data_IF_303155701070
#
_entry.id   IF_303155701070
#
_cell.length_a   1.000
_cell.length_b   1.000
_cell.length_c   1.000
_cell.angle_alpha   90.00
_cell.angle_beta   90.00
_cell.angle_gamma   90.00
#
_symmetry.space_group_name_H-M   'P 1'
#
loop_
_entity.id
_entity.type
_entity.pdbx_description
1 polymer ?
#
# COMPACT_ATOMS: atom_id res chain seq x y z
N UNK A 1 -1.54 37.16 -30.33
CA UNK A 1 -1.55 36.57 -31.77
C UNK A 1 -2.92 35.98 -31.83
N UNK A 2 -3.76 36.40 -32.82
CA UNK A 2 -5.15 35.74 -33.32
C UNK A 2 -5.22 34.46 -33.75
N UNK A 3 -5.04 33.01 -33.63
CA UNK A 3 -4.35 31.70 -34.26
C UNK A 3 -5.50 31.84 -35.45
N UNK A 4 -6.44 32.22 -35.37
CA UNK A 4 -7.68 31.73 -36.34
C UNK A 4 -7.12 33.06 -37.16
N UNK A 5 -6.87 33.76 -37.37
CA UNK A 5 -6.13 35.18 -38.33
C UNK A 5 -4.98 34.54 -39.31
N UNK A 6 -4.36 33.70 -38.34
CA UNK A 6 -2.76 33.57 -38.85
C UNK A 6 -2.76 32.03 -39.83
N UNK A 7 -3.91 31.19 -38.89
CA UNK A 7 -4.30 30.39 -40.31
C UNK A 7 -5.08 30.63 -41.54
N UNK A 8 -6.10 31.90 -41.06
CA UNK A 8 -6.27 31.99 -42.59
C UNK A 8 -5.31 32.70 -43.71
N UNK A 9 -4.49 33.61 -42.94
CA UNK A 9 -3.08 34.28 -44.48
C UNK A 9 -2.51 33.15 -44.65
N UNK A 10 -2.16 32.19 -43.79
CA UNK A 10 -1.27 31.29 -44.11
C UNK A 10 -1.92 29.90 -43.92
N UNK A 11 -2.30 29.08 -45.08
CA UNK A 11 -3.18 28.12 -44.88
C UNK A 11 -2.45 26.77 -45.08
N UNK A 12 -3.02 25.82 -44.19
CA UNK A 12 -1.97 24.64 -43.89
C UNK A 12 -2.18 23.24 -44.54
N UNK A 13 -1.20 22.78 -45.76
CA UNK A 13 -1.72 22.17 -46.72
C UNK A 13 -1.82 20.70 -46.10
N UNK A 14 -2.46 19.64 -47.52
CA UNK A 14 -3.11 18.53 -46.57
C UNK A 14 -2.22 17.41 -45.86
N UNK A 15 -2.29 16.94 -45.06
CA UNK A 15 -1.26 16.10 -43.81
C UNK A 15 -0.07 16.98 -43.83
N UNK A 16 0.24 18.20 -43.93
CA UNK A 16 1.80 18.68 -43.96
C UNK A 16 1.35 18.77 -42.38
N UNK A 17 3.42 18.67 -41.79
CA UNK A 17 3.37 18.58 -40.40
C UNK A 17 3.12 20.11 -39.95
N UNK A 18 2.90 20.06 -38.66
CA UNK A 18 3.23 21.63 -37.95
C UNK A 18 4.56 22.10 -38.10
N UNK A 19 5.66 21.36 -38.16
CA UNK A 19 7.17 21.69 -38.04
C UNK A 19 7.19 22.07 -39.55
N UNK A 20 6.78 21.02 -40.41
CA UNK A 20 7.10 21.64 -41.91
C UNK A 20 6.30 22.94 -42.12
N UNK A 21 4.86 22.80 -41.46
CA UNK A 21 4.35 23.96 -41.73
C UNK A 21 5.02 25.27 -41.61
N UNK A 22 5.16 25.14 -40.50
CA UNK A 22 5.73 26.54 -39.75
C UNK A 22 7.22 26.88 -40.80
N UNK A 23 7.54 26.13 -40.80
CA UNK A 23 9.10 26.14 -41.71
C UNK A 23 9.11 26.84 -42.87
N UNK A 24 7.95 26.22 -43.89
CA UNK A 24 7.12 26.39 -44.76
C UNK A 24 6.77 28.63 -44.60
N UNK A 25 6.10 28.55 -43.83
CA UNK A 25 5.84 29.88 -43.44
C UNK A 25 6.81 31.09 -43.81
N UNK A 26 8.42 30.38 -42.38
CA UNK A 26 9.14 31.23 -42.46
C UNK A 26 10.17 31.46 -43.38
N UNK A 27 10.06 30.24 -43.90
CA UNK A 27 11.08 30.52 -45.63
C UNK A 27 9.83 31.34 -46.36
N UNK A 28 8.92 31.38 -46.75
CA UNK A 28 8.17 32.49 -47.37
C UNK A 28 8.03 33.78 -46.90
N UNK A 29 7.87 33.98 -45.70
CA UNK A 29 7.93 34.85 -44.95
C UNK A 29 9.63 36.01 -44.94
N UNK A 30 10.58 35.08 -45.08
CA UNK A 30 12.24 35.80 -45.44
C UNK A 30 12.11 36.07 -46.94
N UNK A 31 11.30 35.82 -47.79
CA UNK A 31 11.60 36.22 -49.18
C UNK A 31 11.19 37.60 -49.18
N UNK A 32 10.02 38.30 -48.03
CA UNK A 32 9.85 40.08 -48.13
C UNK A 32 11.20 40.66 -48.10
N UNK A 33 11.07 41.58 -48.92
CA UNK A 33 12.02 42.83 -49.54
C UNK A 33 12.65 43.68 -47.94
N UNK A 34 11.42 44.18 -47.40
CA UNK A 34 11.72 45.03 -46.39
C UNK A 34 12.19 44.18 -45.13
N UNK A 35 12.99 44.28 -44.50
CA UNK A 35 13.47 43.72 -43.12
C UNK A 35 12.46 43.84 -42.06
N UNK A 36 12.11 44.69 -41.70
CA UNK A 36 11.15 45.39 -40.35
C UNK A 36 9.77 44.17 -40.59
N UNK A 37 9.27 44.55 -41.82
CA UNK A 37 7.93 43.26 -42.22
C UNK A 37 8.32 42.31 -42.16
N UNK A 38 9.57 41.37 -41.99
CA UNK A 38 10.28 40.24 -42.94
C UNK A 38 10.73 39.55 -41.13
N UNK A 39 11.13 40.22 -40.44
CA UNK A 39 10.99 40.23 -39.09
C UNK A 39 9.75 40.34 -38.21
N UNK A 40 9.32 41.40 -38.51
CA UNK A 40 7.30 40.87 -37.85
C UNK A 40 6.99 39.67 -38.62
N UNK A 41 6.91 38.74 -39.61
CA UNK A 41 6.60 37.64 -40.16
C UNK A 41 6.47 36.84 -38.93
N UNK A 42 8.21 36.38 -39.35
CA UNK A 42 9.19 35.39 -38.58
C UNK A 42 8.49 35.29 -37.15
N UNK A 43 8.42 36.17 -36.41
CA UNK A 43 8.16 36.48 -34.94
C UNK A 43 6.89 36.04 -35.19
N UNK A 44 5.65 36.16 -36.02
CA UNK A 44 4.65 35.92 -36.03
C UNK A 44 4.72 34.33 -36.16
N UNK A 45 5.37 33.91 -37.09
CA UNK A 45 4.97 32.38 -37.45
C UNK A 45 5.79 31.57 -35.73
N UNK A 46 7.30 31.99 -35.51
CA UNK A 46 7.33 30.99 -34.10
C UNK A 46 6.75 31.66 -33.63
N UNK A 47 5.71 32.60 -33.24
CA UNK A 47 4.80 32.67 -31.61
C UNK A 47 3.74 31.95 -31.76
N UNK A 48 3.51 31.55 -33.21
CA UNK A 48 2.17 30.39 -33.12
C UNK A 48 2.92 28.81 -32.80
N UNK A 49 4.02 29.09 -33.55
CA UNK A 49 4.52 27.67 -33.04
C UNK A 49 4.79 27.25 -31.61
N UNK A 50 5.25 28.08 -31.39
CA UNK A 50 5.31 28.38 -29.57
C UNK A 50 4.02 28.28 -28.75
N UNK A 51 3.02 28.54 -29.17
CA UNK A 51 1.45 28.43 -28.52
C UNK A 51 0.88 27.33 -28.83
N UNK A 52 1.42 26.63 -29.80
CA UNK A 52 1.00 25.06 -30.14
C UNK A 52 1.92 24.14 -29.58
N UNK A 53 2.89 24.14 -29.17
CA UNK A 53 3.80 23.27 -28.34
C UNK A 53 3.34 23.55 -27.44
N UNK A 54 3.27 24.49 -26.13
CA UNK A 54 2.58 24.94 -24.79
C UNK A 54 1.27 24.35 -25.07
N UNK A 55 -0.13 24.37 -25.98
CA UNK A 55 -0.98 23.60 -25.53
C UNK A 55 -0.66 22.03 -25.70
N UNK A 56 0.08 21.30 -26.84
CA UNK A 56 -0.06 20.24 -26.70
C UNK A 56 0.56 19.73 -25.35
N UNK A 57 1.76 20.29 -24.82
CA UNK A 57 2.31 20.01 -23.65
C UNK A 57 1.26 20.04 -22.40
N UNK A 58 0.36 21.23 -22.51
CA UNK A 58 -0.57 21.20 -21.51
C UNK A 58 -1.31 20.01 -21.46
N UNK A 59 -1.71 19.57 -22.43
CA UNK A 59 -2.80 18.56 -22.97
C UNK A 59 -2.67 17.57 -22.45
N UNK A 60 -1.17 16.95 -23.25
CA UNK A 60 0.16 15.85 -22.31
C UNK A 60 -0.20 15.44 -21.02
N UNK A 61 0.13 16.95 -19.94
CA UNK A 61 0.50 16.89 -19.04
C UNK A 61 -1.46 16.84 -18.08
N UNK A 62 -2.22 17.31 -18.56
CA UNK A 62 -3.65 16.88 -18.00
C UNK A 62 -3.98 15.75 -18.29
N UNK A 63 -3.82 14.79 -19.74
CA UNK A 63 -3.94 13.25 -19.78
C UNK A 63 -2.92 12.33 -18.64
N UNK A 64 -2.16 13.08 -18.88
CA UNK A 64 -0.88 11.93 -17.90
C UNK A 64 -1.89 12.37 -16.14
N UNK A 65 -2.09 13.54 -15.43
CA UNK A 65 -2.43 13.42 -14.63
C UNK A 65 -3.93 13.12 -14.18
N UNK A 66 -4.41 13.03 -15.22
CA UNK A 66 -5.98 12.33 -15.21
C UNK A 66 -5.77 10.78 -15.29
N UNK A 67 -4.67 10.29 -15.97
CA UNK A 67 -4.40 8.95 -15.74
C UNK A 67 -3.70 8.39 -14.65
N UNK A 68 -3.16 9.49 -13.79
CA UNK A 68 -2.70 9.04 -12.87
C UNK A 68 -3.72 9.24 -11.67
N UNK A 69 -4.58 10.03 -11.16
CA UNK A 69 -5.90 10.18 -10.56
C UNK A 69 -6.74 9.22 -10.41
N UNK A 70 -6.96 8.25 -11.71
CA UNK A 70 -7.64 7.19 -11.96
C UNK A 70 -7.21 5.89 -11.51
N UNK A 71 -5.94 5.54 -11.45
CA UNK A 71 -5.41 4.92 -11.06
C UNK A 71 -5.26 4.72 -9.24
N UNK A 72 -4.79 6.55 -8.91
CA UNK A 72 -5.49 6.29 -7.69
C UNK A 72 -6.18 6.00 -7.11
N UNK A 73 -7.61 6.16 -7.34
CA UNK A 73 -9.04 6.61 -6.83
C UNK A 73 -9.09 4.42 -7.13
N UNK A 74 -8.88 3.90 -8.10
CA UNK A 74 -8.91 2.77 -8.18
C UNK A 74 -8.31 1.56 -7.06
N UNK A 75 -7.04 2.01 -6.88
CA UNK A 75 -6.31 1.98 -5.65
C UNK A 75 -7.03 2.07 -4.33
N UNK A 76 -7.02 3.16 -4.52
CA UNK A 76 -8.10 4.10 -2.80
C UNK A 76 -9.51 3.03 -2.74
N UNK A 77 -9.85 2.61 -3.75
CA UNK A 77 -10.99 2.00 -3.78
C UNK A 77 -10.90 0.53 -3.28
N UNK A 78 -9.82 -0.33 -3.84
CA UNK A 78 -9.51 -1.17 -3.59
C UNK A 78 -9.08 -1.88 -1.97
N UNK A 79 -8.19 -0.72 -1.21
CA UNK A 79 -7.60 -0.59 -0.19
C UNK A 79 -8.93 -0.79 0.81
N UNK A 80 -9.72 0.46 0.17
CA UNK A 80 -11.15 0.60 0.99
C UNK A 80 -12.16 -0.91 1.49
N UNK A 81 -12.04 -1.48 0.46
CA UNK A 81 -12.54 -2.74 0.08
C UNK A 81 -11.65 -3.64 1.25
N UNK A 82 -10.61 -3.82 1.23
CA UNK A 82 -9.58 -4.67 2.32
C UNK A 82 -10.01 -4.52 3.62
N UNK A 83 -10.00 -3.00 3.90
CA UNK A 83 -10.22 -2.86 4.85
C UNK A 83 -11.41 -2.86 5.68
N UNK A 84 -12.55 -2.63 5.13
CA UNK A 84 -13.60 -3.53 5.08
C UNK A 84 -14.20 -4.94 5.59
N UNK A 85 -13.57 -5.61 4.88
CA UNK A 85 -13.30 -7.00 5.07
C UNK A 85 -12.62 -7.10 6.09
N UNK A 86 -11.20 -6.70 6.22
CA UNK A 86 -9.72 -7.10 7.15
C UNK A 86 -10.96 -6.45 8.52
N UNK A 87 -12.09 -5.43 8.88
CA UNK A 87 -12.71 -4.89 9.83
C UNK A 87 -13.41 -5.85 10.70
N UNK A 88 -14.22 -6.52 9.30
CA UNK A 88 -14.57 -7.35 9.52
C UNK A 88 -14.29 -8.95 9.86
N UNK A 89 -13.46 -9.12 9.52
CA UNK A 89 -12.68 -10.48 10.23
C UNK A 89 -12.20 -10.18 11.85
N UNK A 90 -11.66 -9.18 12.50
CA UNK A 90 -11.18 -8.47 13.35
C UNK A 90 -12.04 -8.92 14.57
N UNK A 91 -13.24 -8.24 14.18
CA UNK A 91 -14.65 -7.75 14.92
C UNK A 91 -15.33 -9.45 15.25
N UNK A 92 -15.23 -9.91 13.92
CA UNK A 92 -15.59 -12.07 14.45
C UNK A 92 -14.68 -12.32 15.35
N UNK A 93 -13.40 -11.89 15.09
CA UNK A 93 -11.96 -12.62 16.01
C UNK A 93 -12.45 -12.46 17.37
N UNK A 94 -12.41 -11.30 17.34
CA UNK A 94 -12.88 -10.58 18.65
C UNK A 94 -13.90 -10.86 19.72
N UNK A 95 -15.19 -11.06 18.83
CA UNK A 95 -16.34 -11.98 19.42
C UNK A 95 -16.27 -13.07 19.62
N UNK A 96 -15.60 -14.05 18.55
CA UNK A 96 -15.00 -15.35 18.95
C UNK A 96 -14.10 -15.71 19.73
N UNK A 97 -12.93 -14.85 20.42
CA UNK A 97 -12.52 -15.26 21.02
C UNK A 97 -12.57 -15.74 22.34
N UNK A 98 -12.06 -16.63 22.95
CA UNK A 98 -12.87 -17.19 24.10
C UNK A 98 -11.80 -15.78 25.09
N UNK A 99 -12.86 -15.07 25.94
CA UNK A 99 -12.46 -14.18 26.98
C UNK A 99 -11.93 -14.70 28.07
N UNK A 100 -12.11 -16.28 28.57
CA UNK A 100 -11.64 -17.27 29.86
C UNK A 100 -11.07 -17.88 29.20
N UNK A 101 -10.27 -18.89 30.46
CA UNK A 101 -10.19 -20.44 29.68
C UNK A 101 -11.30 -21.36 30.60
N UNK A 102 -11.83 -22.47 29.84
CA UNK A 102 -12.50 -23.44 30.22
C UNK A 102 -12.35 -24.20 31.53
N UNK A 103 -13.04 -24.25 32.69
CA UNK A 103 -12.38 -25.09 34.09
C UNK A 103 -11.74 -25.73 33.22
N UNK A 104 -12.24 -27.09 32.84
CA UNK A 104 -11.49 -28.03 32.55
C UNK A 104 -9.63 -27.95 32.39
N UNK A 105 -9.88 -26.73 31.46
CA UNK A 105 -8.01 -26.73 31.07
C UNK A 105 -7.37 -25.65 31.75
N UNK A 106 -7.95 -25.25 32.87
CA UNK A 106 -7.33 -24.50 33.79
C UNK A 106 -7.23 -25.32 34.46
N UNK A 107 -8.28 -26.46 35.35
CA UNK A 107 -8.08 -27.35 36.22
C UNK A 107 -7.06 -28.23 35.46
N UNK A 108 -6.75 -28.85 34.29
CA UNK A 108 -5.39 -29.63 33.96
C UNK A 108 -3.87 -28.99 33.98
N UNK A 109 -4.05 -27.24 33.49
CA UNK A 109 -2.68 -26.38 34.07
C UNK A 109 -2.73 -26.64 35.57
N UNK A 110 -3.39 -26.40 36.30
CA UNK A 110 -3.12 -26.44 37.80
C UNK A 110 -2.34 -27.34 37.94
N UNK A 111 -3.40 -28.73 38.01
CA UNK A 111 -2.62 -30.52 38.30
C UNK A 111 -1.01 -30.63 37.48
N UNK A 112 -1.03 -30.32 36.22
CA UNK A 112 0.06 -29.99 35.70
C UNK A 112 1.43 -29.10 36.49
N UNK A 113 1.09 -28.02 36.78
CA UNK A 113 1.81 -27.40 37.82
C UNK A 113 2.32 -28.39 39.40
N UNK A 114 1.20 -28.29 39.76
CA UNK A 114 1.15 -29.37 40.90
C UNK A 114 2.34 -30.84 40.59
N UNK A 115 1.61 -31.31 39.57
CA UNK A 115 2.72 -32.89 40.01
C UNK A 115 3.94 -32.24 39.47
N UNK A 116 4.54 -30.87 38.52
CA UNK A 116 6.09 -30.83 38.46
C UNK A 116 6.85 -30.44 39.68
N UNK A 117 5.90 -29.37 40.52
CA UNK A 117 6.32 -29.62 41.90
C UNK A 117 6.80 -30.55 42.54
N UNK A 118 5.98 -31.42 42.59
CA UNK A 118 6.16 -32.92 43.37
C UNK A 118 7.33 -33.23 42.44
N UNK A 119 7.45 -33.48 41.51
CA UNK A 119 8.37 -33.97 41.00
C UNK A 119 10.07 -33.27 41.43
N UNK A 120 10.08 -31.90 41.29
CA UNK A 120 10.64 -31.09 41.61
C UNK A 120 11.15 -31.52 43.16
N UNK A 121 10.43 -31.53 43.87
CA UNK A 121 10.88 -31.72 45.59
C UNK A 121 11.13 -33.28 45.62
N UNK A 122 10.98 -34.31 44.77
CA UNK A 122 11.56 -35.60 45.24
C UNK A 122 12.46 -35.49 44.23
N UNK A 123 13.48 -34.84 43.39
CA UNK A 123 14.31 -34.60 42.71
C UNK A 123 15.91 -33.65 44.05
N UNK A 124 14.68 -33.10 44.54
CA UNK A 124 15.58 -32.21 45.63
C UNK A 124 16.27 -33.25 46.54
N UNK A 125 15.16 -34.47 46.87
CA UNK A 125 15.34 -35.34 47.64
C UNK A 125 16.01 -36.37 47.63
N UNK A 126 16.76 -36.47 46.62
CA UNK A 126 17.51 -37.06 45.78
C UNK A 126 19.10 -36.88 46.20
N UNK A 127 19.78 -38.05 46.73
CA UNK A 127 21.11 -37.83 47.40
C UNK A 127 22.29 -39.40 46.90
N UNK A 128 23.11 -39.08 46.19
CA UNK A 128 23.81 -38.42 45.81
C UNK A 128 22.35 -37.39 44.97
N UNK A 129 22.70 -36.16 44.18
CA UNK A 129 21.82 -35.82 43.11
C UNK A 129 21.87 -36.76 41.88
N UNK A 130 20.19 -37.23 41.51
CA UNK A 130 19.94 -38.40 40.52
C UNK A 130 19.88 -39.24 41.33
N UNK A 131 19.92 -39.91 42.38
CA UNK A 131 19.98 -41.25 42.96
C UNK A 131 18.74 -40.77 43.85
N UNK A 132 17.09 -42.06 43.34
CA UNK A 132 16.26 -41.95 44.03
C UNK A 132 16.27 -42.11 45.89
N UNK A 133 16.13 -42.03 46.86
CA UNK A 133 16.12 -42.17 48.12
C UNK A 133 14.70 -42.77 48.63
N UNK A 134 14.55 -43.17 49.44
CA UNK A 134 13.44 -43.18 49.96
C UNK A 134 12.04 -42.30 50.25
N UNK A 135 12.89 -41.13 50.70
CA UNK A 135 12.37 -39.86 50.53
C UNK A 135 11.75 -39.37 49.15
N UNK A 136 12.73 -39.39 48.20
CA UNK A 136 12.03 -38.86 47.12
C UNK A 136 11.06 -39.96 46.62
N UNK A 137 11.20 -41.36 46.72
CA UNK A 137 10.14 -41.73 45.91
C UNK A 137 8.91 -42.24 46.78
N UNK A 138 8.76 -41.40 48.58
CA UNK A 138 7.51 -41.24 49.46
C UNK A 138 6.86 -40.51 48.70
N UNK A 139 7.53 -39.34 48.21
CA UNK A 139 7.21 -38.03 47.80
C UNK A 139 6.77 -37.95 46.37
N UNK A 140 7.09 -38.98 45.87
CA UNK A 140 6.43 -39.39 44.37
C UNK A 140 4.77 -40.33 44.40
N UNK A 141 4.78 -41.23 45.36
CA UNK A 141 3.99 -42.42 45.75
C UNK A 141 3.36 -41.41 46.26
N UNK A 142 3.66 -40.88 47.95
CA UNK A 142 2.41 -41.00 48.87
C UNK A 142 1.84 -39.36 48.75
N UNK A 143 2.71 -38.26 47.95
CA UNK A 143 2.11 -37.17 47.87
C UNK A 143 0.78 -37.31 46.31
N UNK A 144 -0.47 -37.25 47.01
CA UNK A 144 -1.77 -37.24 45.83
C UNK A 144 -1.78 -36.09 45.26
N UNK A 145 -2.18 -36.03 44.27
CA UNK A 145 -2.90 -35.00 43.47
C UNK A 145 -4.10 -34.42 44.48
N UNK A 146 -4.01 -32.97 43.80
CA UNK A 146 -5.36 -31.78 45.15
C UNK A 146 -6.43 -32.55 44.30
N UNK A 147 -7.44 -32.41 45.31
CA UNK A 147 -9.22 -32.52 44.56
C UNK A 147 -9.40 -31.39 43.45
N UNK A 148 -9.92 -31.42 42.92
CA UNK A 148 -10.61 -30.69 41.68
C UNK A 148 -11.10 -29.18 42.60
N UNK A 149 -10.25 -28.10 42.13
CA UNK A 149 -11.27 -26.73 42.42
C UNK A 149 -12.18 -26.28 42.28
N UNK A 150 -12.73 -26.42 41.01
CA UNK A 150 -13.40 -25.89 40.23
C UNK A 150 -14.58 -26.70 39.44
N UNK A 151 -14.61 -27.98 39.83
CA UNK A 151 -15.64 -29.00 39.31
C UNK A 151 -16.16 -29.43 40.42
N UNK A 152 -17.52 -29.05 40.32
CA UNK A 152 -18.45 -29.81 41.49
C UNK A 152 -18.28 -30.92 41.70
N UNK A 153 -17.87 -31.42 42.88
CA UNK A 153 -17.92 -32.80 43.54
C UNK A 153 -19.31 -33.57 43.75
#
# INVERSE_FOLDING_TARGET
MNVASFLMRNPRQKREDLGDYVLRVVLESLQQKDARVRAELVDEALSFYRGRIVDSVEEAAEERAGSEKRRLEAQLAELKAKHQTLGATHQRLVTSYPMSVPVREAEEARLGAYRLARERAALLAEYPPGTPTMMSEDIREKVKDPKPKWAKS
#
